data_IF_085432218288
#
_entry.id   IF_085432218288
#
_cell.length_a   1.000
_cell.length_b   1.000
_cell.length_c   1.000
_cell.angle_alpha   90.00
_cell.angle_beta   90.00
_cell.angle_gamma   90.00
#
_symmetry.space_group_name_H-M   'P 1'
#
loop_
_entity.id
_entity.type
_entity.pdbx_description
1 polymer ?
#
# COMPACT_ATOMS: atom_id res chain seq x y z
N UNK A 1 -2.23 65.79 -1.33
CA UNK A 1 -3.13 64.51 -1.70
C UNK A 1 -1.90 63.24 -2.32
N UNK A 2 -1.94 62.28 -1.15
CA UNK A 2 -0.83 61.26 -1.47
C UNK A 2 -1.87 60.22 -1.48
N UNK A 3 -1.93 59.80 -2.92
CA UNK A 3 -2.41 58.33 -3.23
C UNK A 3 -1.37 56.79 -3.02
N UNK A 4 -1.43 56.53 -1.85
CA UNK A 4 -0.81 55.03 -1.29
C UNK A 4 -1.95 53.88 -2.14
N UNK A 5 -1.26 53.72 -3.60
CA UNK A 5 -1.82 52.17 -4.06
C UNK A 5 -0.68 51.18 -3.96
N UNK A 6 -0.95 50.52 -2.55
CA UNK A 6 -0.07 49.21 -2.55
C UNK A 6 -0.62 47.44 -2.69
N UNK A 7 -1.08 48.05 -3.99
CA UNK A 7 -1.97 46.58 -4.36
C UNK A 7 -1.28 45.53 -4.14
N UNK A 8 -0.58 45.09 -3.50
CA UNK A 8 0.17 43.54 -3.57
C UNK A 8 -1.35 42.95 -3.69
N UNK A 9 -1.71 42.33 -4.91
CA UNK A 9 -2.80 41.19 -5.16
C UNK A 9 -1.64 39.32 -4.55
N UNK A 10 -2.38 39.49 -3.37
CA UNK A 10 -1.89 37.83 -2.78
C UNK A 10 -2.15 36.70 -4.12
N UNK A 11 -0.61 36.69 -4.63
CA UNK A 11 -0.58 35.51 -4.96
C UNK A 11 -0.87 34.62 -4.13
N UNK A 12 -1.89 33.76 -4.56
CA UNK A 12 -2.30 32.48 -3.98
C UNK A 12 -1.56 31.38 -4.37
N UNK A 13 -0.15 30.96 -3.65
CA UNK A 13 0.60 29.97 -3.81
C UNK A 13 -0.28 28.66 -3.58
N UNK A 14 -0.22 28.07 -5.23
CA UNK A 14 -0.80 26.67 -4.90
C UNK A 14 0.42 25.79 -5.06
N UNK A 15 -0.02 24.75 -4.44
CA UNK A 15 1.18 23.07 -4.28
C UNK A 15 1.15 22.67 -5.55
N UNK A 16 2.54 22.86 -5.77
CA UNK A 16 2.79 21.72 -7.28
C UNK A 16 2.64 19.91 -6.66
N UNK A 17 1.78 19.44 -7.61
CA UNK A 17 1.45 18.05 -7.25
C UNK A 17 2.15 17.50 -8.39
N UNK A 18 3.13 16.16 -8.15
CA UNK A 18 3.51 15.51 -9.49
C UNK A 18 2.58 14.47 -9.79
N UNK A 19 2.58 14.44 -10.91
CA UNK A 19 2.08 12.98 -11.20
C UNK A 19 3.70 11.59 -11.19
N UNK A 20 2.48 10.81 -11.95
CA UNK A 20 3.84 9.70 -11.67
C UNK A 20 5.26 9.34 -12.79
N UNK A 21 4.48 9.77 -14.23
CA UNK A 21 5.40 9.97 -14.95
C UNK A 21 6.64 11.20 -14.44
N UNK A 22 6.73 12.23 -13.76
CA UNK A 22 7.72 12.96 -13.59
C UNK A 22 8.29 12.45 -12.09
N UNK A 23 7.81 11.78 -11.15
CA UNK A 23 8.10 10.82 -10.52
C UNK A 23 8.79 10.02 -10.89
N UNK A 24 8.71 8.40 -11.52
CA UNK A 24 9.57 8.46 -12.53
C UNK A 24 10.92 8.90 -13.04
N UNK A 25 10.63 9.61 -13.68
CA UNK A 25 11.87 10.41 -14.35
C UNK A 25 12.90 11.09 -13.30
N UNK A 26 12.41 11.26 -12.41
CA UNK A 26 13.28 11.93 -10.77
C UNK A 26 14.06 10.91 -10.34
N UNK A 27 13.28 9.74 -10.38
CA UNK A 27 14.18 8.26 -10.03
C UNK A 27 14.99 8.08 -10.98
N UNK A 28 14.86 7.68 -12.12
CA UNK A 28 15.27 7.42 -13.24
C UNK A 28 17.11 8.52 -13.13
N UNK A 29 16.87 9.86 -12.82
CA UNK A 29 17.65 11.00 -12.94
C UNK A 29 18.69 10.92 -11.93
N UNK A 30 18.04 9.63 -10.52
CA UNK A 30 18.77 9.42 -9.69
C UNK A 30 18.75 10.64 -8.46
N UNK A 31 17.57 11.24 -8.32
CA UNK A 31 17.17 12.66 -7.42
C UNK A 31 16.93 12.13 -6.06
N UNK A 32 16.51 10.30 -6.22
CA UNK A 32 16.71 10.14 -4.91
C UNK A 32 17.68 9.15 -4.34
N UNK A 33 19.00 9.01 -5.08
CA UNK A 33 19.82 8.55 -4.57
C UNK A 33 20.61 8.57 -3.27
N UNK A 34 20.79 7.78 -2.33
CA UNK A 34 21.28 8.16 -1.78
C UNK A 34 20.52 8.97 0.18
N UNK A 35 18.85 8.58 -0.81
CA UNK A 35 18.00 8.56 0.34
C UNK A 35 17.91 6.96 1.04
N UNK A 36 18.10 7.11 2.67
CA UNK A 36 17.86 6.04 3.34
C UNK A 36 16.82 5.90 3.61
N UNK A 37 16.03 4.27 3.37
CA UNK A 37 14.84 4.06 2.74
C UNK A 37 13.96 4.35 2.31
N UNK A 38 12.93 4.44 1.43
CA UNK A 38 12.59 4.75 0.04
C UNK A 38 11.51 5.82 -0.03
N UNK A 39 10.96 6.67 -1.10
CA UNK A 39 9.98 7.31 -1.50
C UNK A 39 8.64 6.82 -2.59
N UNK A 40 7.86 7.59 -2.08
CA UNK A 40 6.76 7.18 -2.35
C UNK A 40 6.22 8.12 -3.07
N UNK A 41 5.24 8.08 -4.10
CA UNK A 41 3.70 9.74 -4.79
C UNK A 41 2.47 8.86 -3.82
N UNK A 42 2.34 10.30 -3.08
CA UNK A 42 0.73 10.11 -2.19
C UNK A 42 0.39 11.06 -2.98
N UNK A 43 -1.14 11.40 -3.25
CA UNK A 43 -2.17 12.71 -3.64
C UNK A 43 -0.65 13.97 -4.35
N UNK A 44 0.25 12.72 -5.28
CA UNK A 44 1.03 14.30 -6.12
C UNK A 44 2.18 14.06 -5.06
N UNK A 45 2.63 14.10 -3.93
CA UNK A 45 3.38 14.71 -3.09
C UNK A 45 4.52 13.49 -2.78
N UNK A 46 5.41 13.60 -3.07
CA UNK A 46 7.07 13.36 -2.19
C UNK A 46 7.11 12.90 -0.96
N UNK A 47 6.51 11.99 -0.67
CA UNK A 47 6.81 11.07 0.80
C UNK A 47 8.03 10.42 1.06
N UNK A 48 9.00 10.68 1.77
CA UNK A 48 9.94 9.84 2.73
C UNK A 48 9.33 9.07 3.67
N UNK A 49 9.91 7.62 3.18
CA UNK A 49 9.57 6.60 3.90
C UNK A 49 10.95 5.79 5.01
N UNK A 50 10.96 5.86 6.12
CA UNK A 50 12.00 5.59 6.83
C UNK A 50 13.14 4.17 6.37
N UNK A 51 13.58 3.66 6.75
CA UNK A 51 13.94 2.29 6.43
C UNK A 51 13.51 1.42 7.56
N UNK A 52 12.64 0.11 6.97
CA UNK A 52 12.65 -0.64 7.71
C UNK A 52 12.62 -0.98 8.65
N UNK A 53 12.62 -1.67 9.90
CA UNK A 53 13.42 -2.14 11.02
C UNK A 53 13.70 -3.75 10.64
N UNK A 54 14.55 -4.50 11.54
CA UNK A 54 14.55 -6.09 11.61
C UNK A 54 13.35 -6.26 11.95
N UNK A 55 12.37 -6.25 12.79
CA UNK A 55 11.14 -6.72 13.22
C UNK A 55 9.79 -6.52 12.38
N UNK A 56 9.78 -5.58 11.23
CA UNK A 56 9.39 -4.99 10.02
C UNK A 56 9.41 -5.99 8.99
N UNK A 57 10.92 -6.51 9.23
CA UNK A 57 11.26 -7.14 8.00
C UNK A 57 10.78 -8.65 8.03
N UNK A 58 11.46 -8.96 9.22
CA UNK A 58 10.77 -10.24 9.91
C UNK A 58 9.21 -10.62 9.58
N UNK A 59 8.39 -9.46 10.06
CA UNK A 59 7.23 -9.60 9.72
C UNK A 59 6.47 -9.96 8.43
N UNK A 60 7.17 -8.74 7.62
CA UNK A 60 7.23 -9.28 6.32
C UNK A 60 7.32 -10.18 5.89
N UNK A 61 8.26 -10.98 6.15
CA UNK A 61 8.72 -12.55 5.25
C UNK A 61 7.68 -13.10 5.81
N UNK A 62 7.49 -13.56 7.14
CA UNK A 62 6.26 -14.10 7.72
C UNK A 62 4.91 -14.06 7.04
N UNK A 63 4.61 -13.07 6.55
CA UNK A 63 3.20 -12.64 5.71
C UNK A 63 3.15 -13.28 4.02
N UNK A 64 4.53 -12.71 3.98
CA UNK A 64 5.27 -13.34 2.38
C UNK A 64 5.07 -14.78 2.19
N UNK A 65 5.55 -15.72 3.16
CA UNK A 65 5.87 -16.86 3.49
C UNK A 65 4.22 -17.85 3.49
N UNK A 66 3.14 -17.16 4.38
CA UNK A 66 2.13 -17.70 4.71
C UNK A 66 1.38 -17.51 3.29
N UNK A 67 1.06 -16.52 2.78
CA UNK A 67 0.58 -16.22 1.09
C UNK A 67 1.02 -16.99 0.35
N UNK A 68 2.08 -17.33 0.35
CA UNK A 68 2.66 -17.92 -0.97
C UNK A 68 2.53 -19.39 -0.98
N UNK A 69 2.81 -19.89 0.73
CA UNK A 69 2.25 -21.60 0.82
C UNK A 69 0.91 -21.82 0.52
N UNK A 70 0.29 -20.75 0.98
CA UNK A 70 -0.91 -21.00 0.60
C UNK A 70 -1.40 -21.01 -0.93
N UNK A 71 -0.92 -19.70 -1.71
CA UNK A 71 -0.76 -19.95 -2.90
C UNK A 71 -0.47 -20.98 -3.63
N UNK A 72 0.62 -22.00 -3.09
CA UNK A 72 1.09 -23.00 -3.97
C UNK A 72 -0.14 -24.61 -3.68
N UNK A 73 -0.38 -24.43 -2.59
CA UNK A 73 -1.26 -25.25 -2.29
C UNK A 73 -2.42 -25.37 -2.70
N UNK A 74 -2.91 -24.53 -3.88
CA UNK A 74 -4.16 -24.66 -4.48
C UNK A 74 -3.33 -25.28 -6.12
N UNK A 75 -4.83 -26.36 -6.68
CA UNK A 75 -4.48 -27.07 -8.11
C UNK A 75 -6.20 -26.95 -8.69
N UNK A 76 -5.86 -26.23 -9.91
CA UNK A 76 -4.63 -25.56 -10.55
C UNK A 76 -4.29 -24.19 -9.81
N UNK A 77 -2.64 -24.28 -9.46
CA UNK A 77 -2.33 -22.85 -8.87
C UNK A 77 -2.61 -21.70 -10.11
N UNK A 78 -3.46 -20.65 -9.44
CA UNK A 78 -4.12 -19.45 -9.63
C UNK A 78 -2.73 -18.57 -10.20
N UNK A 79 -2.72 -17.85 -11.65
CA UNK A 79 -2.10 -16.95 -12.32
C UNK A 79 -1.91 -15.30 -10.86
N UNK A 80 -1.33 -15.93 -10.00
CA UNK A 80 -1.12 -15.09 -8.80
C UNK A 80 0.31 -14.57 -9.11
N UNK A 81 0.72 -13.46 -8.49
CA UNK A 81 1.77 -13.43 -7.88
C UNK A 81 1.62 -12.57 -6.74
N UNK A 82 2.85 -12.99 -5.25
CA UNK A 82 3.41 -11.92 -4.06
C UNK A 82 3.84 -11.15 -4.56
N UNK A 83 4.47 -10.04 -3.98
CA UNK A 83 5.12 -8.78 -4.01
C UNK A 83 5.82 -8.28 -3.38
N UNK A 84 6.42 -7.72 -3.18
CA UNK A 84 7.54 -6.81 -2.07
C UNK A 84 8.29 -6.03 -2.42
N UNK A 85 8.48 -4.79 -1.63
CA UNK A 85 9.42 -3.58 -2.07
C UNK A 85 9.17 -3.31 -3.52
N UNK A 86 7.83 -2.85 -4.07
CA UNK A 86 7.54 -2.37 -5.37
C UNK A 86 6.68 -1.70 -5.29
N UNK A 87 7.02 -0.34 -5.59
CA UNK A 87 5.70 0.43 -6.22
C UNK A 87 4.37 0.03 -6.57
N UNK A 88 3.23 0.28 -6.22
CA UNK A 88 1.65 -0.45 -6.81
C UNK A 88 1.33 1.43 -7.19
N UNK A 89 0.88 1.47 -8.83
CA UNK A 89 0.53 2.41 -9.39
C UNK A 89 -0.68 2.65 -8.97
N UNK A 90 -1.05 4.02 -8.60
CA UNK A 90 -2.69 3.96 -8.51
C UNK A 90 -3.00 4.99 -9.11
N UNK A 91 -3.31 5.21 -10.70
CA UNK A 91 -3.68 6.41 -11.21
C UNK A 91 -2.60 7.17 -11.14
N UNK A 92 -3.13 8.30 -11.64
CA UNK A 92 -1.94 9.13 -11.95
C UNK A 92 -1.28 9.92 -11.07
N UNK A 93 -1.13 10.02 -9.68
CA UNK A 93 -0.78 10.42 -8.67
C UNK A 93 -0.72 9.74 -7.32
N UNK A 94 -0.54 8.39 -7.48
CA UNK A 94 -0.20 7.80 -6.22
C UNK A 94 0.65 6.72 -6.88
N UNK A 95 1.50 6.38 -6.06
CA UNK A 95 2.51 5.36 -6.22
C UNK A 95 3.12 4.79 -4.85
N UNK A 96 2.01 3.88 -3.63
CA UNK A 96 2.57 3.96 -2.84
C UNK A 96 3.97 1.92 -2.97
N UNK A 97 4.18 2.16 -1.86
CA UNK A 97 4.88 0.75 -1.93
C UNK A 97 4.27 -0.37 -0.72
N UNK A 98 3.74 -0.73 -1.24
CA UNK A 98 3.10 -1.68 0.11
C UNK A 98 4.10 -2.87 0.48
N UNK A 99 3.79 -2.98 1.64
CA UNK A 99 4.84 -3.92 2.58
C UNK A 99 4.51 -5.66 1.28
N UNK A 100 3.63 -5.84 1.52
CA UNK A 100 2.81 -7.28 0.43
C UNK A 100 1.74 -7.04 -0.37
N UNK A 101 1.37 -6.92 -1.58
CA UNK A 101 0.70 -6.91 -2.38
C UNK A 101 0.57 -8.43 -2.99
N UNK A 102 -0.66 -8.78 -3.41
CA UNK A 102 -1.00 -10.06 -4.46
C UNK A 102 -1.61 -9.59 -5.60
N UNK A 103 -1.14 -9.86 -6.76
CA UNK A 103 -1.39 -9.19 -7.89
C UNK A 103 -1.66 -10.36 -9.07
N UNK A 104 -2.76 -9.63 -10.05
CA UNK A 104 -2.80 -10.93 -11.33
C UNK A 104 -1.46 -10.74 -11.94
N UNK A 105 -1.27 -11.84 -12.87
CA UNK A 105 -0.31 -12.06 -13.29
C UNK A 105 -0.48 -11.64 -14.76
N UNK A 106 0.12 -10.41 -15.59
CA UNK A 106 -0.37 -9.74 -16.48
C UNK A 106 0.99 -9.51 -17.81
N UNK A 107 1.15 -9.40 -18.62
CA UNK A 107 2.59 -9.29 -19.33
C UNK A 107 2.54 -8.05 -19.76
N UNK A 108 1.86 -7.25 -19.35
CA UNK A 108 1.52 -5.47 -19.38
C UNK A 108 2.39 -4.82 -18.28
N UNK A 109 3.69 -4.07 -18.56
CA UNK A 109 3.80 -3.07 -18.05
C UNK A 109 5.19 -3.34 -17.06
N UNK A 110 6.04 -2.20 -16.68
CA UNK A 110 7.13 -2.12 -15.78
C UNK A 110 6.55 -1.75 -14.23
N UNK A 111 5.23 -1.60 -14.76
CA UNK A 111 4.95 -1.07 -12.90
C UNK A 111 3.57 -1.95 -12.61
N UNK A 112 3.62 -2.39 -11.34
CA UNK A 112 2.00 -3.16 -10.89
C UNK A 112 0.84 -2.26 -10.99
N UNK A 113 -0.19 -2.36 -11.63
CA UNK A 113 -1.39 -1.60 -11.51
C UNK A 113 -2.35 -1.89 -10.06
N UNK A 114 -2.83 -0.54 -9.73
CA UNK A 114 -3.85 -1.30 -8.83
C UNK A 114 -4.93 -1.91 -9.27
N UNK A 115 -5.34 -2.49 -10.48
CA UNK A 115 -6.22 -2.59 -10.63
C UNK A 115 -6.10 -4.44 -11.17
N UNK A 116 -4.61 -4.37 -11.34
CA UNK A 116 -4.27 -6.27 -10.66
C UNK A 116 -4.24 -6.74 -9.42
N UNK A 117 -4.01 -5.97 -8.30
CA UNK A 117 -4.15 -6.19 -6.82
C UNK A 117 -4.91 -7.19 -6.64
N UNK A 118 -5.12 -8.51 -6.19
CA UNK A 118 -5.86 -8.40 -5.66
C UNK A 118 -6.31 -8.81 -3.88
N UNK A 119 -4.92 -8.14 -3.42
CA UNK A 119 -5.05 -7.92 -1.81
C UNK A 119 -3.19 -7.06 -2.03
N UNK A 120 -3.53 -6.27 -0.96
CA UNK A 120 -2.59 -5.01 0.04
C UNK A 120 -2.65 -5.71 1.23
N UNK A 121 -1.27 -5.88 1.87
CA UNK A 121 -0.84 -6.06 2.79
C UNK A 121 -0.03 -4.84 3.74
N UNK A 122 -0.34 -4.45 4.94
CA UNK A 122 0.66 -3.36 5.74
C UNK A 122 1.14 -4.03 6.62
N UNK A 123 2.17 -3.77 7.22
CA UNK A 123 2.82 -4.57 8.66
C UNK A 123 2.63 -3.40 9.54
N UNK A 124 2.18 -3.11 10.79
CA UNK A 124 2.26 -2.04 11.62
C UNK A 124 2.88 -2.32 12.72
N UNK A 125 4.33 -1.96 12.85
CA UNK A 125 4.79 -2.16 14.20
C UNK A 125 4.65 -1.16 15.02
N UNK A 126 4.40 -0.48 14.74
CA UNK A 126 4.42 1.11 15.70
C UNK A 126 2.89 1.84 14.89
N UNK A 127 2.94 2.86 16.18
CA UNK A 127 1.51 3.75 16.47
C UNK A 127 1.27 4.68 14.97
N UNK A 128 1.72 4.75 13.79
CA UNK A 128 1.73 4.93 13.06
C UNK A 128 0.52 5.16 11.83
N UNK A 129 -0.16 5.52 12.62
CA UNK A 129 -2.15 5.48 12.28
C UNK A 129 -2.46 6.29 10.89
N UNK A 130 -1.78 7.35 10.95
CA UNK A 130 -1.72 8.59 10.39
C UNK A 130 -1.49 7.93 9.07
N UNK A 131 -0.55 7.43 8.42
CA UNK A 131 0.17 6.85 7.29
C UNK A 131 -1.02 5.47 6.96
N UNK A 132 -1.19 4.71 7.69
CA UNK A 132 -2.14 3.16 7.27
C UNK A 132 -3.91 3.96 6.93
N UNK A 133 -4.24 4.98 7.63
CA UNK A 133 -5.40 5.77 7.10
C UNK A 133 -5.38 6.13 5.87
N UNK A 134 -4.53 7.13 5.70
CA UNK A 134 -4.11 7.80 4.06
C UNK A 134 -4.10 6.65 3.12
N UNK A 135 -3.19 5.39 2.68
CA UNK A 135 -2.98 4.48 2.49
C UNK A 135 -4.45 3.61 2.23
N UNK A 136 -4.89 3.28 3.36
CA UNK A 136 -6.60 2.15 3.47
C UNK A 136 -7.16 3.11 2.21
N UNK A 137 -7.32 4.34 2.63
CA UNK A 137 -8.04 5.40 1.27
C UNK A 137 -7.85 5.15 -0.06
N UNK A 138 -6.64 5.22 -0.01
CA UNK A 138 -6.36 4.86 -1.72
C UNK A 138 -6.63 3.93 -1.94
N UNK A 139 -6.21 2.82 -1.45
CA UNK A 139 -6.52 1.10 -1.59
C UNK A 139 -7.74 1.41 -1.67
N UNK A 140 -9.02 1.61 -0.96
CA UNK A 140 -10.20 1.62 -1.46
C UNK A 140 -10.89 2.37 -2.36
N UNK A 141 -10.30 3.52 -2.89
CA UNK A 141 -10.76 4.12 -3.99
C UNK A 141 -10.22 3.56 -5.31
N UNK A 142 -9.42 3.07 -5.20
CA UNK A 142 -7.98 2.23 -5.94
C UNK A 142 -9.35 0.58 -6.31
N UNK A 143 -10.30 0.94 -5.61
CA UNK A 143 -10.90 -0.73 -5.89
C UNK A 143 -10.07 -1.99 -5.58
N UNK A 144 -9.16 -1.66 -4.83
CA UNK A 144 -8.37 -3.12 -4.31
C UNK A 144 -9.52 -4.27 -3.65
N UNK A 145 -9.62 -5.13 -4.33
CA UNK A 145 -11.11 -6.23 -3.24
C UNK A 145 -10.82 -6.23 -1.94
N UNK A 146 -9.40 -6.23 -1.50
CA UNK A 146 -9.20 -6.55 0.04
C UNK A 146 -7.69 -6.09 1.02
N UNK A 147 -7.66 -5.49 1.32
CA UNK A 147 -6.64 -4.76 2.33
C UNK A 147 -6.54 -5.64 3.92
N UNK A 148 -5.72 -5.73 4.14
CA UNK A 148 -5.23 -6.10 5.32
C UNK A 148 -4.18 -5.13 5.96
N UNK A 149 -4.14 -4.70 7.22
CA UNK A 149 -3.20 -4.68 8.12
C UNK A 149 -2.87 -5.50 9.01
N UNK A 150 -1.52 -6.00 9.63
CA UNK A 150 -1.10 -7.45 10.12
C UNK A 150 -0.12 -5.87 11.38
N UNK A 151 -0.68 -6.75 12.41
CA UNK A 151 -0.09 -5.89 13.83
C UNK A 151 0.85 -7.08 14.70
N UNK A 152 1.94 -6.88 14.35
CA UNK A 152 2.51 -8.21 15.20
C UNK A 152 2.70 -7.91 16.81
N UNK A 153 3.15 -6.46 17.13
CA UNK A 153 3.18 -6.69 18.70
C UNK A 153 1.66 -6.56 19.34
N UNK A 154 0.48 -6.31 18.90
CA UNK A 154 -0.58 -6.83 19.38
C UNK A 154 -1.49 -7.98 18.93
N UNK A 155 -0.35 -9.06 17.89
CA UNK A 155 -0.99 -10.37 17.19
C UNK A 155 -2.49 -10.13 16.94
N UNK A 156 -2.66 -9.09 15.74
CA UNK A 156 -3.87 -8.73 15.53
C UNK A 156 -3.84 -8.66 14.00
N UNK A 157 -5.06 -9.08 13.35
CA UNK A 157 -4.76 -8.61 11.70
C UNK A 157 -6.32 -7.82 11.34
N UNK A 158 -6.07 -6.56 11.06
CA UNK A 158 -7.31 -6.35 10.57
C UNK A 158 -8.16 -6.52 9.04
N UNK A 159 -9.03 -6.58 8.56
CA UNK A 159 -9.21 -7.29 7.41
C UNK A 159 -10.43 -6.67 7.17
N UNK A 160 -10.13 -5.76 5.90
CA UNK A 160 -10.82 -4.76 5.09
C UNK A 160 -11.24 -5.09 3.53
N UNK A 161 -12.75 -4.85 3.58
CA UNK A 161 -13.05 -5.59 2.12
C UNK A 161 -14.33 -4.45 1.99
N UNK A 162 -14.77 -4.86 0.67
CA UNK A 162 -15.59 -4.18 -0.43
C UNK A 162 -15.55 -2.75 -0.51
N UNK A 163 -14.15 -2.38 -0.79
CA UNK A 163 -14.04 -1.20 -0.97
C UNK A 163 -14.94 0.10 -1.83
N UNK A 164 -15.43 1.39 -1.51
CA UNK A 164 -16.24 2.12 -1.91
C UNK A 164 -15.83 3.51 -2.28
N UNK A 165 -16.13 4.15 -3.45
CA UNK A 165 -15.19 4.81 -4.13
C UNK A 165 -14.65 6.42 -3.25
N UNK A 166 -15.92 6.52 -2.31
CA UNK A 166 -15.49 7.36 -0.94
C UNK A 166 -14.07 7.21 -0.31
N UNK A 167 -13.44 6.08 -0.19
CA UNK A 167 -12.09 5.49 0.16
C UNK A 167 -12.03 5.03 1.70
N UNK A 168 -14.00 4.44 1.90
CA UNK A 168 -14.52 3.56 2.90
C UNK A 168 -14.06 2.39 2.68
N UNK A 169 -14.79 1.24 3.59
CA UNK A 169 -14.31 -0.05 3.26
C UNK A 169 -15.95 -0.28 3.95
N UNK A 170 -16.51 -0.98 3.35
CA UNK A 170 -18.11 -1.71 3.61
C UNK A 170 -18.22 -2.85 4.96
N UNK A 171 -16.87 -3.20 4.39
CA UNK A 171 -16.69 -4.77 5.89
C UNK A 171 -15.22 -4.54 6.22
N UNK A 172 -15.14 -4.53 7.33
CA UNK A 172 -14.14 -3.98 8.41
C UNK A 172 -13.97 -5.26 9.70
N UNK A 173 -13.72 -6.17 9.46
CA UNK A 173 -13.58 -7.28 11.10
C UNK A 173 -11.61 -7.19 11.09
N UNK A 174 -11.68 -6.85 12.81
CA UNK A 174 -10.41 -7.37 13.30
C UNK A 174 -10.36 -8.96 13.78
N UNK A 175 -9.10 -9.67 13.20
CA UNK A 175 -9.35 -11.01 13.90
C UNK A 175 -7.81 -11.69 14.82
N UNK A 176 -7.79 -11.72 15.77
CA UNK A 176 -7.14 -11.86 16.79
C UNK A 176 -7.36 -13.79 17.67
N UNK A 177 -5.90 -13.97 18.47
CA UNK A 177 -6.12 -15.43 19.21
C UNK A 177 -5.96 -16.29 17.82
N UNK A 178 -6.63 -17.17 18.37
CA UNK A 178 -5.98 -18.46 17.49
C UNK A 178 -6.89 -18.44 16.27
N UNK A 179 -7.10 -17.29 15.28
CA UNK A 179 -8.04 -17.37 14.83
C UNK A 179 -7.24 -17.81 13.13
N UNK A 180 -8.14 -17.54 12.37
CA UNK A 180 -7.30 -17.95 10.63
C UNK A 180 -7.92 -16.35 9.86
N UNK A 181 -7.47 -16.08 8.57
CA UNK A 181 -7.45 -15.66 7.65
C UNK A 181 -7.70 -16.38 6.41
N UNK A 182 -8.98 -15.68 5.77
CA UNK A 182 -8.90 -16.62 4.41
C UNK A 182 -9.03 -15.54 3.59
N UNK A 183 -8.31 -15.15 2.45
CA UNK A 183 -8.01 -13.93 1.42
C UNK A 183 -9.46 -14.75 -0.17
N UNK A 184 -9.68 -13.50 -0.03
CA UNK A 184 -10.80 -13.68 -1.17
C UNK A 184 -10.19 -14.23 -2.56
N UNK A 185 -9.17 -14.31 -2.88
CA UNK A 185 -9.28 -14.92 -3.57
C UNK A 185 -8.67 -16.36 -3.63
N UNK A 186 -9.21 -16.67 -2.37
CA UNK A 186 -8.45 -18.43 -2.50
C UNK A 186 -9.18 -18.39 -0.69
N UNK A 187 -10.46 -18.70 -1.02
CA UNK A 187 -11.33 -18.57 0.43
C UNK A 187 -11.25 -19.86 1.36
N UNK A 188 -10.84 -20.77 0.95
CA UNK A 188 -11.26 -22.51 0.81
C UNK A 188 -9.79 -22.42 1.47
N UNK A 189 -9.12 -21.25 1.71
CA UNK A 189 -7.52 -21.63 2.17
C UNK A 189 -7.56 -21.01 4.05
N UNK A 190 -6.92 -21.26 4.82
CA UNK A 190 -6.94 -20.90 5.90
C UNK A 190 -5.53 -20.53 6.32
N UNK A 191 -5.03 -19.32 6.65
CA UNK A 191 -4.29 -18.95 7.55
C UNK A 191 -4.12 -18.54 8.64
N UNK A 192 -3.22 -19.59 9.27
CA UNK A 192 -3.59 -19.28 10.88
C UNK A 192 -2.49 -17.78 11.20
N UNK A 193 -3.37 -17.28 12.40
CA UNK A 193 -2.49 -15.82 12.32
C UNK A 193 -1.65 -16.11 13.05
N UNK A 194 -0.87 -17.13 13.78
CA UNK A 194 0.05 -17.30 14.41
C UNK A 194 1.31 -17.40 13.31
N UNK A 195 0.66 -17.86 11.72
CA UNK A 195 1.87 -17.87 10.70
C UNK A 195 2.39 -16.33 9.99
N UNK A 196 1.66 -15.01 10.48
CA UNK A 196 1.83 -13.87 10.30
C UNK A 196 2.68 -12.71 11.42
N UNK A 197 2.64 -13.57 12.23
CA UNK A 197 3.84 -12.53 13.43
C UNK A 197 4.89 -13.76 13.42
#
# INVERSE_FOLDING_TARGET
MMATNSGFEERGDSEFLFDFDQFERMDQAGIFAGVQGHVELIEGKIVHMAPASTDHGGANTDVVVAIETALRALTPRPALRVITSAALQIGRRNAPQPDVFVMRTSDNGKYAQAEQAVLVVEVSISTRGSDLTVKSRLYARAGVPEYWVVEPESRKVSVLREPRPDGTWASATVLEGDAYVSPLFAPQIHIPLSELF
#
